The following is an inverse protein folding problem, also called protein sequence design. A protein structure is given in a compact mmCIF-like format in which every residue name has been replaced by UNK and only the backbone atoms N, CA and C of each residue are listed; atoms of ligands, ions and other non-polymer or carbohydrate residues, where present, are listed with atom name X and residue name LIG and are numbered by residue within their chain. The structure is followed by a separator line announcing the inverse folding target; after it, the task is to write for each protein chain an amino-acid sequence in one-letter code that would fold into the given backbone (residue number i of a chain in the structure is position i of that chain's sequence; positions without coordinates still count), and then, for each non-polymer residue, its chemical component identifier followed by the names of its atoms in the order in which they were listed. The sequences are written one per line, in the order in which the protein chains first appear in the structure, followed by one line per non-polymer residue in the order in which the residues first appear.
data_IF_713659286114
#
_entry.id   IF_713659286114
#
_cell.length_a   1.000
_cell.length_b   1.000
_cell.length_c   1.000
_cell.angle_alpha   90.00
_cell.angle_beta   90.00
_cell.angle_gamma   90.00
#
_symmetry.space_group_name_H-M   'P 1'
#
loop_
_entity.id
_entity.type
_entity.pdbx_description
1 polymer ?
#
# COMPACT_ATOMS: atom_id res chain seq x y z
N UNK A 1 7.36 -12.90 -33.03
CA UNK A 1 6.24 -12.76 -32.63
C UNK A 1 5.27 -14.32 -31.76
N UNK A 2 5.29 -15.05 -31.51
CA UNK A 2 4.27 -15.94 -31.68
C UNK A 2 2.61 -15.53 -31.42
N UNK A 3 2.21 -15.25 -32.41
CA UNK A 3 0.63 -14.91 -31.86
C UNK A 3 -0.52 -16.07 -31.12
N UNK A 4 -0.65 -15.61 -29.80
CA UNK A 4 -1.65 -16.44 -29.30
C UNK A 4 -2.51 -16.61 -29.89
N UNK A 5 -3.55 -17.58 -30.24
CA UNK A 5 -5.22 -17.60 -30.47
C UNK A 5 -6.01 -17.45 -29.14
N UNK A 6 -6.38 -16.35 -29.16
CA UNK A 6 -7.27 -16.46 -27.46
C UNK A 6 -8.85 -16.89 -27.76
N UNK A 7 -8.72 -17.26 -28.88
CA UNK A 7 -10.23 -18.17 -28.99
C UNK A 7 -10.08 -19.62 -28.73
N UNK A 8 -8.31 -20.30 -28.60
CA UNK A 8 -8.30 -21.60 -28.05
C UNK A 8 -8.03 -21.65 -26.46
N UNK A 9 -8.84 -22.64 -25.88
CA UNK A 9 -9.23 -22.14 -24.56
C UNK A 9 -7.43 -23.26 -24.00
N UNK A 10 -7.10 -24.01 -24.42
CA UNK A 10 -5.97 -24.65 -24.61
C UNK A 10 -4.16 -23.49 -24.27
N UNK A 11 -4.07 -22.74 -25.37
CA UNK A 11 -3.13 -21.67 -25.55
C UNK A 11 -3.34 -20.36 -24.64
N UNK A 12 -5.08 -20.43 -24.31
CA UNK A 12 -5.29 -19.25 -23.10
C UNK A 12 -4.68 -19.88 -21.58
N UNK A 13 -4.46 -21.33 -21.35
CA UNK A 13 -4.16 -21.72 -20.14
C UNK A 13 -2.76 -22.21 -20.29
N UNK A 14 -1.75 -22.73 -21.34
CA UNK A 14 -0.82 -22.53 -21.11
C UNK A 14 -0.10 -20.81 -20.71
N UNK A 15 -0.89 -19.80 -21.47
CA UNK A 15 -0.57 -18.78 -21.28
C UNK A 15 -0.12 -18.36 -19.70
N UNK A 16 -1.80 -18.36 -19.30
CA UNK A 16 -2.10 -18.25 -17.80
C UNK A 16 -0.57 -19.16 -16.74
N UNK A 17 -0.38 -20.38 -17.07
CA UNK A 17 0.30 -21.21 -16.79
C UNK A 17 1.65 -20.33 -16.88
N UNK A 18 2.14 -20.14 -17.99
CA UNK A 18 3.20 -19.19 -18.35
C UNK A 18 3.57 -18.03 -17.41
N UNK A 19 2.80 -17.55 -16.90
CA UNK A 19 2.72 -16.17 -16.37
C UNK A 19 2.72 -15.90 -14.59
N UNK A 20 2.24 -17.01 -14.45
CA UNK A 20 1.96 -17.80 -13.06
C UNK A 20 3.20 -18.67 -12.67
N UNK A 21 3.85 -19.09 -13.31
CA UNK A 21 5.47 -19.17 -13.28
C UNK A 21 6.72 -18.64 -13.53
N UNK A 22 6.30 -16.89 -14.39
CA UNK A 22 7.06 -16.26 -14.15
C UNK A 22 7.71 -15.66 -13.16
N UNK A 23 8.84 -15.10 -12.59
CA UNK A 23 9.97 -14.64 -12.01
C UNK A 23 9.01 -12.92 -12.04
N UNK A 24 8.93 -12.33 -11.37
CA UNK A 24 8.46 -10.82 -10.62
C UNK A 24 9.13 -9.81 -11.64
N UNK A 25 10.05 -9.79 -11.89
CA UNK A 25 11.21 -8.47 -11.96
C UNK A 25 10.60 -8.99 -13.63
N UNK A 26 10.47 -10.04 -14.43
CA UNK A 26 9.87 -10.58 -15.97
C UNK A 26 8.95 -9.47 -16.20
N UNK A 27 7.89 -9.81 -15.41
CA UNK A 27 6.43 -9.54 -15.01
C UNK A 27 6.53 -7.74 -15.01
N UNK A 28 7.38 -7.30 -14.43
CA UNK A 28 7.28 -5.73 -14.46
C UNK A 28 8.08 -5.17 -15.92
N UNK A 29 9.01 -5.95 -16.09
CA UNK A 29 9.42 -5.49 -17.71
C UNK A 29 8.66 -5.36 -18.79
N UNK A 30 7.92 -6.95 -18.96
CA UNK A 30 6.77 -6.94 -19.95
C UNK A 30 5.27 -5.55 -19.34
N UNK A 31 5.33 -5.59 -18.35
CA UNK A 31 4.38 -4.43 -18.12
C UNK A 31 4.72 -3.20 -18.21
N UNK A 32 5.89 -2.73 -18.38
CA UNK A 32 6.56 -1.39 -18.54
C UNK A 32 6.62 -1.18 -20.35
N UNK A 33 6.69 -2.72 -21.20
CA UNK A 33 6.70 -2.36 -22.35
C UNK A 33 5.92 -2.48 -23.06
N UNK A 34 4.32 -3.31 -22.19
CA UNK A 34 2.88 -2.94 -22.93
C UNK A 34 2.60 -1.53 -22.66
N UNK A 35 3.14 -0.75 -21.16
CA UNK A 35 2.35 0.78 -21.52
C UNK A 35 3.27 1.19 -22.67
N UNK A 36 4.75 1.03 -22.78
CA UNK A 36 5.28 1.75 -23.45
C UNK A 36 4.31 1.63 -24.93
N UNK A 37 4.13 0.26 -25.79
CA UNK A 37 3.59 -0.01 -26.90
C UNK A 37 2.03 0.18 -26.94
N UNK A 38 1.45 0.22 -26.31
CA UNK A 38 0.27 0.34 -26.03
C UNK A 38 -0.21 1.38 -25.19
N UNK A 39 -0.74 2.76 -25.12
CA UNK A 39 -0.39 3.82 -24.21
C UNK A 39 -2.15 3.63 -23.48
N UNK A 40 -2.69 2.83 -24.34
CA UNK A 40 -4.18 2.64 -23.39
C UNK A 40 -4.07 1.62 -22.33
N UNK A 41 -3.40 0.78 -22.34
CA UNK A 41 -2.97 0.00 -21.16
C UNK A 41 -2.65 0.68 -19.59
N UNK A 42 -2.04 2.12 -19.83
CA UNK A 42 -1.71 2.88 -18.93
C UNK A 42 -2.52 2.79 -17.87
N UNK A 43 -3.96 3.73 -18.03
CA UNK A 43 -4.86 3.71 -17.16
C UNK A 43 -5.30 2.65 -16.52
N UNK A 44 -5.48 1.18 -17.11
CA UNK A 44 -5.95 -0.08 -17.02
C UNK A 44 -4.37 0.04 -14.87
N UNK A 45 -3.61 -0.39 -16.13
CA UNK A 45 -2.01 0.09 -15.09
C UNK A 45 -2.02 0.90 -13.73
N UNK A 46 -2.34 1.86 -13.96
CA UNK A 46 -2.55 2.83 -12.76
C UNK A 46 -3.46 2.33 -12.13
N UNK A 47 -4.90 2.10 -12.49
CA UNK A 47 -6.28 2.08 -11.52
C UNK A 47 -5.41 0.88 -10.40
N UNK A 48 -4.45 -0.14 -10.81
CA UNK A 48 -3.88 -1.28 -9.83
C UNK A 48 -2.59 -0.71 -9.00
N UNK A 49 -1.73 -0.39 -9.14
CA UNK A 49 -0.70 0.32 -8.66
C UNK A 49 -0.79 1.80 -7.88
N UNK A 50 -1.75 2.85 -8.43
CA UNK A 50 -1.83 4.12 -7.78
C UNK A 50 -2.91 4.08 -7.46
N UNK A 51 -2.81 5.36 -6.29
CA UNK A 51 -4.03 5.67 -5.28
C UNK A 51 -4.18 6.98 -5.34
N UNK A 52 -5.15 7.43 -4.97
CA UNK A 52 -4.96 8.94 -4.34
C UNK A 52 -5.01 9.68 -2.96
N UNK A 53 -4.61 10.65 -1.98
CA UNK A 53 -4.03 10.38 -0.95
C UNK A 53 -5.53 10.60 -0.33
N UNK A 54 -6.11 10.95 -0.52
CA UNK A 54 -8.31 10.82 -0.25
C UNK A 54 -8.28 9.33 -0.46
N UNK A 55 -7.65 8.43 -0.99
CA UNK A 55 -8.54 6.92 -0.59
C UNK A 55 -7.49 6.33 0.65
N UNK A 56 -6.36 6.64 0.99
CA UNK A 56 -5.58 6.10 1.77
C UNK A 56 -6.33 6.13 3.34
N UNK A 57 -6.43 5.19 3.79
CA UNK A 57 -7.02 4.92 5.07
C UNK A 57 -6.48 5.59 6.12
N UNK A 58 -6.99 6.41 6.86
CA UNK A 58 -6.68 7.63 7.72
C UNK A 58 -6.96 6.89 9.03
N UNK A 59 -5.93 6.58 9.70
CA UNK A 59 -6.65 6.64 11.31
C UNK A 59 -6.91 8.45 11.67
N UNK A 60 -8.21 8.19 12.60
CA UNK A 60 -8.96 8.96 13.00
C UNK A 60 -8.87 8.96 14.30
N UNK A 61 -7.47 10.29 14.82
CA UNK A 61 -7.91 10.69 16.23
C UNK A 61 -9.08 11.07 16.96
N UNK A 62 -10.18 10.15 17.57
CA UNK A 62 -11.53 10.69 18.46
C UNK A 62 -11.35 11.68 19.33
N UNK A 63 -10.37 12.93 19.37
CA UNK A 63 -9.95 13.44 20.38
C UNK A 63 -10.25 14.93 19.59
N UNK A 64 -10.49 15.53 18.30
CA UNK A 64 -10.80 16.30 17.95
C UNK A 64 -12.57 16.57 17.34
N UNK A 65 -13.83 15.87 18.53
CA UNK A 65 -14.83 16.23 18.21
C UNK A 65 -15.27 16.72 19.20
N UNK A 66 -14.75 18.22 19.70
CA UNK A 66 -15.43 18.88 20.38
C UNK A 66 -15.29 20.33 19.75
N UNK A 67 -16.12 20.50 18.50
CA UNK A 67 -16.21 21.02 18.09
C UNK A 67 -17.72 21.51 17.31
N UNK A 68 -18.27 21.42 18.08
CA UNK A 68 -19.96 21.81 17.96
C UNK A 68 -20.43 22.46 16.57
N UNK A 69 -20.97 21.73 15.60
CA UNK A 69 -21.39 22.48 14.42
C UNK A 69 -23.00 22.91 14.76
N UNK A 70 -22.52 23.92 14.87
CA UNK A 70 -24.32 25.23 15.19
C UNK A 70 -24.90 24.59 13.85
N UNK A 71 -26.21 24.10 14.64
CA UNK A 71 -27.08 23.92 13.50
C UNK A 71 -27.95 25.33 12.66
N UNK A 72 -27.81 25.33 11.94
CA UNK A 72 -29.01 26.12 11.00
C UNK A 72 -29.41 25.36 9.46
N UNK A 73 -30.28 25.00 10.25
CA UNK A 73 -31.42 24.47 8.99
C UNK A 73 -32.26 25.88 8.33
N UNK A 74 -32.17 25.58 6.82
CA UNK A 74 -33.16 26.20 6.49
C UNK A 74 -33.58 25.55 4.86
N UNK A 75 -34.55 24.92 4.98
CA UNK A 75 -35.59 24.47 4.19
C UNK A 75 -35.29 25.46 2.69
N UNK A 76 -36.49 24.76 1.57
CA UNK A 76 -36.67 24.18 0.52
C UNK A 76 -36.97 25.01 -0.62
N UNK A 77 -37.49 24.16 -1.67
CA UNK A 77 -38.09 24.18 -2.95
C UNK A 77 -36.83 24.57 -3.88
N UNK A 78 -37.72 23.88 -5.14
CA UNK A 78 -38.23 23.00 -5.63
C UNK A 78 -38.07 23.30 -7.08
N UNK A 79 -38.01 22.35 -8.36
CA UNK A 79 -38.75 22.50 -9.09
C UNK A 79 -38.03 21.29 -10.67
N UNK A 80 -38.53 20.56 -11.07
CA UNK A 80 -38.55 19.24 -12.05
C UNK A 80 -38.61 20.14 -13.68
N UNK A 81 -37.57 19.91 -14.43
CA UNK A 81 -38.29 19.10 -15.71
C UNK A 81 -36.73 18.97 -16.52
N UNK A 82 -36.96 17.42 -17.53
CA UNK A 82 -36.50 16.88 -18.58
C UNK A 82 -37.71 17.06 -19.59
N UNK A 83 -37.31 18.00 -20.92
CA UNK A 83 -36.95 16.87 -21.60
C UNK A 83 -35.87 17.33 -22.91
N UNK A 84 -35.07 15.97 -23.17
CA UNK A 84 -35.05 15.83 -25.20
C UNK A 84 -34.66 17.14 -25.91
N UNK A 85 -34.07 17.02 -26.92
CA UNK A 85 -34.01 16.38 -28.08
C UNK A 85 -32.25 16.88 -28.80
N UNK A 86 -32.52 16.04 -30.16
CA UNK A 86 -31.40 16.15 -30.94
C UNK A 86 -31.15 17.41 -31.93
N UNK A 87 -30.00 17.77 -32.88
CA UNK A 87 -29.54 18.31 -34.06
C UNK A 87 -29.03 19.87 -33.89
N UNK A 88 -27.66 19.29 -34.34
CA UNK A 88 -26.78 19.61 -35.69
C UNK A 88 -27.08 21.31 -35.77
N UNK A 89 -26.33 22.33 -35.70
CA UNK A 89 -25.82 23.48 -36.26
C UNK A 89 -24.76 24.48 -36.04
N UNK A 90 -23.88 24.55 -37.62
CA UNK A 90 -22.72 25.36 -37.33
C UNK A 90 -22.83 26.92 -37.22
N UNK A 91 -22.40 27.54 -36.66
CA UNK A 91 -22.35 28.90 -36.38
C UNK A 91 -21.89 29.73 -34.96
N UNK A 92 -20.55 30.07 -35.34
CA UNK A 92 -19.77 30.82 -34.20
C UNK A 92 -20.65 32.13 -34.26
N UNK A 93 -20.78 33.14 -33.35
CA UNK A 93 -19.83 34.22 -33.30
C UNK A 93 -19.08 34.35 -31.80
N UNK A 94 -17.63 34.29 -31.84
CA UNK A 94 -17.04 34.86 -30.77
C UNK A 94 -17.63 36.28 -30.04
N UNK A 95 -17.98 35.71 -28.62
CA UNK A 95 -18.09 36.94 -27.43
C UNK A 95 -17.02 36.24 -26.05
N UNK A 96 -16.24 36.34 -26.44
CA UNK A 96 -15.01 35.79 -25.09
C UNK A 96 -15.90 36.39 -23.89
N UNK A 97 -16.18 35.56 -23.02
CA UNK A 97 -15.64 35.43 -21.92
C UNK A 97 -15.08 33.96 -21.73
N UNK A 98 -13.82 34.20 -21.04
CA UNK A 98 -12.94 32.97 -21.02
C UNK A 98 -13.88 32.36 -19.49
N UNK A 99 -14.31 31.12 -19.95
CA UNK A 99 -14.52 30.38 -18.93
C UNK A 99 -13.94 30.16 -18.00
N UNK A 100 -13.32 30.46 -16.62
CA UNK A 100 -12.16 29.80 -15.87
C UNK A 100 -12.58 28.67 -15.61
N UNK A 101 -12.52 27.68 -16.38
CA UNK A 101 -12.73 26.45 -15.85
C UNK A 101 -11.72 26.11 -14.68
N UNK A 102 -11.72 26.51 -13.52
CA UNK A 102 -11.33 26.34 -12.16
C UNK A 102 -10.37 24.71 -12.77
N UNK A 103 -8.92 24.64 -12.16
CA UNK A 103 -8.07 23.80 -12.81
C UNK A 103 -8.40 22.64 -11.94
N UNK A 104 -9.11 21.62 -12.78
CA UNK A 104 -9.35 20.45 -11.48
C UNK A 104 -7.91 20.00 -10.85
N UNK A 105 -8.36 20.63 -10.03
CA UNK A 105 -6.89 19.89 -8.53
C UNK A 105 -6.43 18.57 -9.01
N UNK A 106 -5.06 18.25 -8.89
CA UNK A 106 -4.44 17.05 -9.38
C UNK A 106 -4.57 16.77 -8.20
N UNK A 107 -5.44 15.80 -8.12
CA UNK A 107 -5.29 14.96 -6.68
C UNK A 107 -3.62 14.48 -6.74
N UNK A 108 -3.18 14.30 -5.57
CA UNK A 108 -1.57 13.61 -5.56
C UNK A 108 -1.74 12.28 -5.55
N UNK A 109 -0.92 11.50 -6.37
CA UNK A 109 -0.87 10.13 -6.97
C UNK A 109 0.42 9.27 -6.15
N UNK A 110 -0.11 8.30 -5.09
CA UNK A 110 0.83 7.73 -4.62
C UNK A 110 1.01 6.03 -5.00
N UNK A 111 1.58 5.29 -4.64
CA UNK A 111 1.82 3.79 -5.05
C UNK A 111 0.56 3.38 -4.16
N UNK A 112 -0.16 2.11 -4.36
CA UNK A 112 -1.61 1.47 -3.24
C UNK A 112 -0.35 0.59 -2.74
N UNK A 113 0.20 0.20 -2.64
CA UNK A 113 1.16 -0.94 -2.05
C UNK A 113 2.05 -0.12 -1.24
N UNK A 114 2.44 -0.43 -0.12
CA UNK A 114 3.92 -0.25 0.58
C UNK A 114 4.04 -0.76 1.64
N UNK A 115 5.68 -0.79 1.89
CA UNK A 115 5.89 -2.02 2.91
C UNK A 115 6.24 -1.41 4.34
N UNK A 116 5.60 -1.91 5.31
CA UNK A 116 5.00 -1.90 6.85
C UNK A 116 7.27 -1.59 7.55
N UNK A 117 7.36 -0.67 7.93
CA UNK A 117 8.43 -0.63 8.83
C UNK A 117 8.60 -1.49 9.89
N UNK A 118 7.08 -2.26 10.26
CA UNK A 118 7.11 -2.52 11.79
C UNK A 118 7.31 -4.43 11.31
N UNK A 119 6.19 -4.85 11.08
CA UNK A 119 5.96 -5.96 10.44
C UNK A 119 6.81 -6.11 9.24
N UNK A 120 7.20 -5.66 8.59
CA UNK A 120 7.83 -5.77 7.51
C UNK A 120 7.22 -6.49 5.91
N UNK A 121 6.14 -7.12 5.89
CA UNK A 121 5.10 -7.10 4.94
C UNK A 121 4.62 -6.06 4.21
N UNK A 122 4.41 -6.06 3.20
CA UNK A 122 3.32 -5.67 2.15
C UNK A 122 2.20 -5.03 2.22
N UNK A 123 1.18 -4.11 2.31
CA UNK A 123 0.07 -4.02 2.68
C UNK A 123 -0.42 -2.85 1.34
N UNK A 124 -1.87 -2.89 1.46
CA UNK A 124 -2.85 -1.79 0.52
C UNK A 124 -3.08 -1.16 1.53
N UNK A 125 -2.72 0.33 1.24
CA UNK A 125 -2.75 1.51 1.46
C UNK A 125 -4.38 2.06 1.69
N UNK A 126 -5.08 1.25 1.23
CA UNK A 126 -6.61 1.63 1.30
C UNK A 126 -7.29 0.77 2.18
N UNK A 127 -6.74 -0.20 2.64
CA UNK A 127 -7.14 -1.24 3.12
C UNK A 127 -7.10 -1.77 4.87
N UNK A 128 -5.99 -0.45 4.85
CA UNK A 128 -4.76 -0.49 6.46
C UNK A 128 -6.27 -0.13 7.31
N UNK A 129 -6.00 -0.94 8.83
CA UNK A 129 -6.48 -0.15 9.86
C UNK A 129 -6.26 -0.74 11.08
N UNK A 130 -6.88 -0.47 12.33
CA UNK A 130 -6.41 -0.48 13.61
C UNK A 130 -6.05 -1.98 14.29
N UNK A 131 -6.15 -2.94 13.42
CA UNK A 131 -6.47 -4.52 13.65
C UNK A 131 -5.49 -4.96 12.07
N UNK A 132 -4.80 -4.12 11.24
CA UNK A 132 -3.87 -5.28 9.87
C UNK A 132 -2.56 -5.42 10.27
N UNK A 133 -1.53 -4.90 11.24
CA UNK A 133 -0.44 -4.82 11.51
C UNK A 133 0.19 -5.48 12.73
N UNK A 134 0.51 -6.57 13.04
CA UNK A 134 0.74 -7.46 14.10
C UNK A 134 2.38 -7.18 13.97
N UNK A 135 2.94 -7.53 15.25
CA UNK A 135 4.51 -7.19 15.09
C UNK A 135 4.84 -6.95 16.47
N UNK A 136 5.88 -7.15 16.87
CA UNK A 136 6.83 -6.71 17.58
C UNK A 136 7.41 -5.34 17.95
N UNK A 137 7.11 -4.65 18.54
CA UNK A 137 8.13 -3.09 18.31
C UNK A 137 9.23 -3.12 19.13
N UNK A 138 10.05 -4.12 19.99
CA UNK A 138 11.47 -4.04 20.21
C UNK A 138 11.76 -5.74 19.64
N UNK A 139 13.11 -4.85 19.52
CA UNK A 139 14.03 -6.27 18.59
C UNK A 139 14.09 -6.90 19.61
N UNK A 140 14.03 -8.31 18.99
CA UNK A 140 14.45 -9.36 19.84
C UNK A 140 15.83 -9.40 20.42
N UNK A 141 16.43 -9.53 21.63
CA UNK A 141 16.92 -9.19 22.12
C UNK A 141 17.83 -10.63 23.08
N UNK A 142 19.22 -11.29 23.25
CA UNK A 142 19.70 -12.33 24.60
C UNK A 142 19.14 -12.28 25.28
N UNK A 143 19.34 -13.28 26.21
CA UNK A 143 18.83 -13.31 27.68
C UNK A 143 20.35 -13.71 28.35
N UNK A 144 20.55 -12.69 28.97
CA UNK A 144 21.89 -13.08 29.42
C UNK A 144 22.58 -14.39 30.43
N UNK A 145 21.28 -14.67 31.36
CA UNK A 145 21.20 -15.25 32.18
C UNK A 145 20.73 -17.15 32.05
N UNK A 146 20.11 -16.66 30.56
CA UNK A 146 20.32 -18.06 29.38
C UNK A 146 21.74 -18.41 28.90
N UNK A 147 22.89 -17.44 28.61
CA UNK A 147 23.93 -18.34 28.15
C UNK A 147 24.86 -18.09 28.98
N UNK A 148 24.58 -17.99 30.44
CA UNK A 148 25.56 -18.47 31.05
C UNK A 148 26.33 -19.51 31.72
N UNK A 149 25.16 -20.40 31.62
CA UNK A 149 25.31 -21.78 32.23
C UNK A 149 25.91 -22.77 30.98
N UNK A 150 26.22 -22.17 29.88
CA UNK A 150 26.35 -23.05 28.38
C UNK A 150 28.09 -23.25 28.28
N UNK A 151 28.28 -24.43 27.74
CA UNK A 151 29.90 -24.35 27.25
C UNK A 151 30.16 -23.58 25.74
N UNK A 152 28.93 -22.70 25.57
CA UNK A 152 29.12 -22.15 24.48
C UNK A 152 29.24 -20.78 24.41
N UNK A 153 29.12 -20.55 25.57
CA UNK A 153 29.27 -18.93 26.17
C UNK A 153 30.27 -18.17 25.18
N UNK A 154 31.78 -19.25 25.01
CA UNK A 154 32.72 -18.52 24.95
C UNK A 154 32.22 -18.30 23.11
N UNK A 155 31.75 -19.22 22.76
CA UNK A 155 31.79 -19.01 20.43
C UNK A 155 30.32 -17.80 20.79
N UNK A 156 29.57 -17.86 21.30
CA UNK A 156 28.84 -16.80 21.69
C UNK A 156 29.39 -15.06 21.45
N UNK A 157 30.49 -14.85 22.77
CA UNK A 157 31.09 -13.38 22.86
C UNK A 157 32.02 -13.50 21.72
N UNK A 158 32.44 -14.32 20.87
CA UNK A 158 33.18 -14.08 19.83
C UNK A 158 32.41 -13.62 18.45
N UNK A 159 31.28 -14.28 18.46
CA UNK A 159 30.47 -14.04 16.98
C UNK A 159 29.44 -13.06 16.99
N UNK A 160 28.89 -12.40 15.83
CA UNK A 160 27.49 -11.78 15.60
C UNK A 160 26.08 -12.73 16.36
N UNK A 161 25.82 -12.76 17.30
CA UNK A 161 24.68 -12.97 18.31
C UNK A 161 23.44 -12.92 17.74
N UNK A 162 23.54 -11.80 16.95
CA UNK A 162 21.77 -11.00 16.06
C UNK A 162 22.32 -12.00 14.36
N UNK A 163 22.53 -12.95 14.40
CA UNK A 163 22.70 -13.71 13.17
C UNK A 163 21.72 -14.94 13.62
N UNK A 164 20.43 -15.05 12.54
CA UNK A 164 19.27 -15.69 12.62
C UNK A 164 19.56 -17.39 12.87
N UNK A 165 20.75 -17.70 12.33
CA UNK A 165 21.07 -18.83 12.98
C UNK A 165 21.19 -19.40 14.69
N UNK A 166 22.04 -18.09 15.50
CA UNK A 166 21.12 -18.52 16.73
C UNK A 166 19.89 -18.42 17.58
N UNK A 167 19.05 -17.61 16.34
CA UNK A 167 17.38 -17.39 17.00
C UNK A 167 16.57 -19.00 16.65
N UNK A 168 17.43 -19.78 15.42
CA UNK A 168 16.67 -20.87 14.84
C UNK A 168 17.23 -21.52 15.85
N UNK A 169 18.37 -21.55 16.68
CA UNK A 169 19.06 -23.02 17.47
C UNK A 169 18.40 -22.97 18.51
N UNK A 170 18.60 -21.30 19.06
CA UNK A 170 17.61 -21.79 20.79
C UNK A 170 17.18 -20.43 21.10
N UNK A 171 15.83 -20.95 19.94
CA UNK A 171 14.71 -19.83 20.28
C UNK A 171 14.36 -19.31 22.06
N UNK A 172 14.62 -20.09 23.00
CA UNK A 172 14.42 -19.96 24.08
C UNK A 172 15.19 -19.03 24.85
N UNK A 173 16.29 -19.08 24.17
CA UNK A 173 17.48 -18.07 24.83
C UNK A 173 17.34 -16.52 24.11
N UNK A 174 16.63 -16.04 23.20
CA UNK A 174 16.21 -14.85 23.18
C UNK A 174 14.81 -14.74 23.82
N UNK A 175 14.63 -13.18 23.95
CA UNK A 175 13.10 -12.98 24.46
C UNK A 175 13.15 -11.23 23.51
N UNK A 176 11.64 -11.68 23.10
CA UNK A 176 11.33 -9.63 22.78
C UNK A 176 10.99 -9.04 24.08
N UNK A 177 11.87 -7.84 24.26
CA UNK A 177 11.72 -7.45 25.72
C UNK A 177 10.32 -6.71 25.48
N UNK A 178 9.87 -6.30 24.64
CA UNK A 178 8.12 -6.00 24.64
C UNK A 178 7.23 -6.79 25.28
N UNK A 179 7.23 -8.51 25.55
CA UNK A 179 6.46 -9.08 25.92
C UNK A 179 7.19 -10.35 26.52
N UNK A 180 8.00 -10.65 26.49
CA UNK A 180 9.21 -11.74 26.89
C UNK A 180 8.78 -13.25 25.89
N UNK A 181 7.94 -12.93 24.52
CA UNK A 181 7.95 -14.04 23.67
C UNK A 181 9.12 -14.71 23.19
N UNK A 182 9.44 -15.59 23.30
CA UNK A 182 10.51 -16.10 22.07
C UNK A 182 10.71 -15.90 20.66
N UNK A 183 11.72 -16.18 20.11
CA UNK A 183 11.91 -16.21 18.45
C UNK A 183 10.50 -17.02 17.93
N UNK A 184 9.97 -16.66 17.17
CA UNK A 184 8.50 -17.31 16.68
C UNK A 184 7.63 -17.39 17.35
N UNK A 185 7.48 -16.63 18.47
CA UNK A 185 5.79 -16.69 19.03
C UNK A 185 4.97 -15.20 18.23
N UNK A 186 3.88 -15.58 18.46
CA UNK A 186 2.93 -14.34 18.38
C UNK A 186 3.16 -12.95 18.41
N UNK A 187 2.90 -12.32 17.58
CA UNK A 187 3.00 -10.86 17.62
C UNK A 187 2.39 -10.09 18.82
N UNK A 188 2.94 -9.23 19.70
CA UNK A 188 2.29 -8.32 21.00
C UNK A 188 1.89 -7.09 20.81
N UNK A 189 1.91 -7.01 19.57
CA UNK A 189 1.28 -5.81 19.35
C UNK A 189 0.19 -5.75 17.91
N UNK A 190 -0.61 -4.80 18.38
CA UNK A 190 -1.75 -4.66 16.75
C UNK A 190 -1.77 -3.24 16.79
N UNK A 191 -2.02 -3.25 15.58
CA UNK A 191 -2.17 -1.55 15.17
C UNK A 191 -2.44 -1.24 13.57
N UNK A 192 -1.97 0.06 12.96
CA UNK A 192 -1.72 0.50 11.81
C UNK A 192 -0.56 0.00 11.41
N UNK A 193 -0.45 -0.78 9.83
CA UNK A 193 0.75 -0.25 9.17
C UNK A 193 1.18 1.10 9.11
N UNK A 194 2.76 1.18 9.19
CA UNK A 194 3.28 2.23 9.17
C UNK A 194 4.29 2.21 8.34
N UNK A 195 4.34 3.24 7.18
CA UNK A 195 5.24 3.19 5.51
C UNK A 195 6.65 3.84 6.08
N UNK A 196 7.44 3.51 5.49
CA UNK A 196 8.77 4.29 5.70
C UNK A 196 8.59 5.44 4.80
N UNK A 197 8.83 6.29 5.44
CA UNK A 197 8.52 7.59 4.70
C UNK A 197 10.18 8.07 4.85
N UNK A 198 11.53 7.73 5.39
CA UNK A 198 12.36 8.14 5.98
C UNK A 198 13.75 8.54 4.38
N UNK A 199 13.04 7.98 3.24
CA UNK A 199 13.51 8.02 1.65
C UNK A 199 12.56 9.51 1.11
N UNK A 200 11.25 9.64 1.31
CA UNK A 200 10.51 10.37 0.79
C UNK A 200 10.87 11.80 1.06
N UNK A 201 11.42 12.54 0.77
CA UNK A 201 11.93 13.96 0.62
C UNK A 201 11.00 14.50 0.83
N UNK A 202 10.29 14.97 1.56
CA UNK A 202 9.12 15.83 1.87
C UNK A 202 9.22 17.16 1.09
N UNK A 203 8.56 17.11 0.02
CA UNK A 203 8.73 18.62 -0.68
C UNK A 203 7.82 19.29 0.01
N UNK A 204 8.17 20.83 0.31
CA UNK A 204 7.79 21.18 1.23
C UNK A 204 6.84 21.94 -0.01
N UNK A 205 5.70 22.28 0.94
CA UNK A 205 4.18 22.60 0.07
C UNK A 205 4.75 23.97 -0.17
#
# INVERSE_FOLDING_TARGET
MAVLNTKNPEEVAQFKEALNAAPAWLLNEIIRDVCKLLPAAIPIVSDFLLVTEDEVAVERDYDDLDSEPESESAVDAGSETEPSNEQKGEGEPANGILEVIPPKIRKRLRPRYALCINCKMEYDVTENDEESCYHHPEPLEPIDDAWAETHEHDEWMYGDVNEKYWWEKYPERFAYECCGGAYGDEECEVGWHKEDTTGRKRRRA
#
